data_IF_351672082208
#
_entry.id   IF_351672082208
#
_cell.length_a   1.000
_cell.length_b   1.000
_cell.length_c   1.000
_cell.angle_alpha   90.00
_cell.angle_beta   90.00
_cell.angle_gamma   90.00
#
_symmetry.space_group_name_H-M   'P 1'
#
loop_
_entity.id
_entity.type
_entity.pdbx_description
1 polymer ?
#
# COMPACT_ATOMS: atom_id res chain seq x y z
N UNK A 1 35.46 36.86 -6.13
CA UNK A 1 36.23 35.81 -7.19
C UNK A 1 34.73 34.90 -7.44
N UNK A 2 33.72 34.87 -8.61
CA UNK A 2 34.29 34.51 -9.53
C UNK A 2 33.84 33.32 -9.75
N UNK A 3 32.83 32.56 -10.64
CA UNK A 3 32.15 32.87 -11.74
C UNK A 3 30.63 32.81 -11.44
N UNK A 4 29.17 32.70 -12.18
CA UNK A 4 28.93 32.66 -13.05
C UNK A 4 28.62 31.66 -14.06
N UNK A 5 27.26 30.78 -14.28
CA UNK A 5 27.08 30.36 -15.29
C UNK A 5 25.36 29.62 -15.48
N UNK A 6 24.99 30.72 -16.00
CA UNK A 6 23.83 29.88 -16.50
C UNK A 6 23.39 28.89 -16.85
N UNK A 7 22.37 28.13 -16.35
CA UNK A 7 21.18 27.00 -17.46
C UNK A 7 20.20 27.07 -17.02
N UNK A 8 19.35 27.74 -18.78
CA UNK A 8 18.21 28.26 -19.13
C UNK A 8 17.66 26.95 -18.83
N UNK A 9 16.70 26.44 -18.45
CA UNK A 9 15.78 25.14 -17.97
C UNK A 9 14.52 25.90 -18.04
N UNK A 10 14.21 26.36 -19.01
CA UNK A 10 12.27 26.44 -19.60
C UNK A 10 11.85 25.08 -19.55
N UNK A 11 11.86 24.78 -18.50
CA UNK A 11 10.79 23.52 -18.10
C UNK A 11 9.28 23.79 -17.38
N UNK A 12 8.14 23.20 -18.40
CA UNK A 12 6.96 23.53 -17.77
C UNK A 12 6.63 22.88 -16.46
N UNK A 13 6.03 23.72 -15.91
CA UNK A 13 5.22 23.62 -14.50
C UNK A 13 4.26 22.38 -14.68
N UNK A 14 4.53 21.89 -13.51
CA UNK A 14 3.08 20.77 -13.54
C UNK A 14 3.24 19.01 -13.64
N UNK A 15 4.59 18.82 -13.10
CA UNK A 15 4.98 17.58 -12.67
C UNK A 15 5.53 17.42 -11.31
N UNK A 16 4.46 17.49 -10.46
CA UNK A 16 4.30 17.03 -8.83
C UNK A 16 4.45 15.37 -8.93
N UNK A 17 5.66 14.93 -9.50
CA UNK A 17 5.99 13.53 -9.40
C UNK A 17 5.70 12.87 -8.01
N UNK A 18 4.24 12.45 -7.86
CA UNK A 18 4.28 12.19 -6.28
C UNK A 18 5.04 10.57 -6.21
N UNK A 19 5.34 10.58 -5.03
CA UNK A 19 6.31 9.78 -4.82
C UNK A 19 5.39 9.31 -3.69
N UNK A 20 4.82 8.06 -4.17
CA UNK A 20 4.54 7.21 -3.79
C UNK A 20 5.99 5.56 -3.22
N UNK A 21 5.92 5.42 -1.99
CA UNK A 21 6.42 4.26 -1.65
C UNK A 21 5.47 3.00 -1.88
N UNK A 22 6.10 2.17 -2.80
CA UNK A 22 5.50 0.93 -3.04
C UNK A 22 5.99 -0.02 -1.88
N UNK A 23 5.28 -0.01 -0.63
CA UNK A 23 5.81 -1.11 0.07
C UNK A 23 5.10 -2.30 -0.25
N UNK A 24 6.40 -3.45 -0.80
CA UNK A 24 6.55 -4.47 -0.98
C UNK A 24 6.37 -5.41 0.60
N UNK A 25 5.15 -5.72 1.10
CA UNK A 25 5.23 -6.44 2.38
C UNK A 25 5.98 -8.31 2.02
N UNK A 26 6.90 -8.12 2.60
CA UNK A 26 7.66 -9.08 2.57
C UNK A 26 7.43 -9.86 4.08
N UNK A 27 6.41 -10.55 3.96
CA UNK A 27 6.47 -11.87 5.50
C UNK A 27 7.99 -13.15 5.24
N UNK A 28 8.67 -12.37 5.99
CA UNK A 28 9.84 -13.10 5.94
C UNK A 28 9.43 -14.32 7.28
N UNK A 29 9.56 -15.17 7.22
CA UNK A 29 9.25 -16.19 8.30
C UNK A 29 10.57 -16.84 8.64
N UNK A 30 11.53 -16.18 9.87
CA UNK A 30 12.52 -17.05 10.41
C UNK A 30 11.85 -17.85 11.29
N UNK A 31 10.99 -18.80 11.24
CA UNK A 31 11.05 -19.99 12.04
C UNK A 31 10.36 -21.03 11.16
N UNK A 32 10.63 -22.01 12.07
CA UNK A 32 10.86 -23.91 11.31
C UNK A 32 10.16 -23.85 10.61
N UNK A 33 10.80 -24.14 9.08
CA UNK A 33 9.35 -24.82 8.42
C UNK A 33 8.05 -25.88 8.77
N UNK A 34 7.14 -25.56 9.16
CA UNK A 34 6.26 -26.65 8.62
C UNK A 34 5.26 -26.04 7.52
N UNK A 35 4.84 -26.82 6.56
CA UNK A 35 4.35 -27.31 5.26
C UNK A 35 2.89 -26.07 5.75
N UNK A 36 2.41 -25.99 6.58
CA UNK A 36 1.05 -25.11 6.66
C UNK A 36 1.89 -23.66 6.39
N UNK A 37 3.03 -23.45 6.92
CA UNK A 37 3.33 -21.47 7.03
C UNK A 37 4.06 -21.73 6.04
N UNK A 38 4.32 -22.47 4.93
CA UNK A 38 4.65 -22.27 3.71
C UNK A 38 3.48 -21.78 2.54
N UNK A 39 1.89 -22.73 2.80
CA UNK A 39 0.89 -22.43 2.48
C UNK A 39 0.49 -21.34 2.28
N UNK A 40 0.41 -20.79 3.83
CA UNK A 40 -0.15 -19.12 4.12
C UNK A 40 0.73 -18.49 3.71
N UNK A 41 1.94 -18.54 3.39
CA UNK A 41 2.88 -17.38 2.68
C UNK A 41 2.54 -17.06 1.32
N UNK A 42 2.59 -18.29 1.04
CA UNK A 42 2.39 -18.01 -0.72
C UNK A 42 0.93 -18.01 -1.01
N UNK A 43 -0.25 -18.25 -0.71
CA UNK A 43 -1.13 -17.58 -0.10
C UNK A 43 -1.27 -16.26 -0.13
N UNK A 44 -0.32 -15.75 1.14
CA UNK A 44 -0.81 -14.07 1.16
C UNK A 44 0.19 -13.62 0.35
N UNK A 45 1.17 -13.91 -0.30
CA UNK A 45 1.50 -13.65 -1.54
C UNK A 45 0.80 -13.52 -2.76
N UNK A 46 0.09 -14.66 -2.97
CA UNK A 46 -0.86 -14.43 -4.12
C UNK A 46 -2.00 -13.68 -3.88
N UNK A 47 -2.23 -13.28 -2.98
CA UNK A 47 -3.31 -12.26 -2.17
C UNK A 47 -3.32 -10.81 -2.62
N UNK A 48 -1.95 -10.60 -2.60
CA UNK A 48 -1.06 -9.32 -2.55
C UNK A 48 -0.87 -8.96 -4.20
N UNK A 49 -0.38 -9.84 -4.99
CA UNK A 49 -0.31 -9.52 -6.33
C UNK A 49 -1.23 -8.56 -7.04
N UNK A 50 -2.25 -8.05 -6.74
CA UNK A 50 -2.99 -7.26 -7.92
C UNK A 50 -2.55 -6.01 -7.41
N UNK A 51 -2.52 -5.89 -6.06
CA UNK A 51 -1.88 -4.79 -5.05
C UNK A 51 -0.77 -4.14 -5.31
N UNK A 52 0.14 -5.20 -6.11
CA UNK A 52 1.68 -4.89 -6.23
C UNK A 52 1.13 -4.00 -7.68
N UNK A 53 0.51 -5.28 -8.23
CA UNK A 53 0.16 -4.43 -10.03
C UNK A 53 -0.03 -3.20 -10.21
N UNK A 54 -0.99 -3.11 -9.20
CA UNK A 54 -1.68 -1.84 -9.10
C UNK A 54 -0.88 -0.65 -9.00
N UNK A 55 -0.14 -0.94 -7.64
CA UNK A 55 0.89 0.15 -7.20
C UNK A 55 1.50 0.53 -8.17
N UNK A 56 2.53 -0.29 -8.78
CA UNK A 56 3.39 -0.42 -10.19
C UNK A 56 2.34 1.01 -11.24
N UNK A 57 1.51 0.98 -11.37
CA UNK A 57 0.88 1.27 -12.35
C UNK A 57 0.44 3.30 -11.48
N UNK A 58 0.42 2.88 -10.37
CA UNK A 58 -0.55 3.80 -9.89
C UNK A 58 0.21 5.01 -10.25
N UNK A 59 -0.71 6.44 -10.71
CA UNK A 59 -0.47 7.80 -10.61
C UNK A 59 -1.09 8.27 -9.60
N UNK A 60 -1.08 8.89 -8.45
CA UNK A 60 -1.90 9.31 -7.58
C UNK A 60 -2.80 10.92 -8.00
N UNK A 61 -2.20 11.45 -9.32
CA UNK A 61 -3.07 12.68 -9.27
C UNK A 61 -4.54 11.64 -10.51
N UNK A 62 -4.38 10.66 -10.94
CA UNK A 62 -5.62 10.27 -11.54
C UNK A 62 -6.22 9.09 -10.73
N UNK A 63 -7.63 9.92 -10.57
CA UNK A 63 -8.74 9.13 -9.73
C UNK A 63 -9.01 8.05 -10.12
N UNK A 64 -9.09 7.51 -11.12
CA UNK A 64 -9.29 6.29 -12.06
C UNK A 64 -8.52 5.41 -11.40
N UNK A 65 -7.19 5.75 -11.59
CA UNK A 65 -6.01 4.52 -10.94
C UNK A 65 -6.05 4.67 -9.24
N UNK A 66 -6.62 5.93 -8.61
CA UNK A 66 -6.70 5.51 -7.26
C UNK A 66 -8.11 4.99 -6.72
N UNK A 67 -9.08 4.65 -7.43
CA UNK A 67 -10.31 4.07 -7.68
C UNK A 67 -9.88 2.43 -7.99
N UNK A 68 -9.25 2.33 -9.17
CA UNK A 68 -8.66 0.56 -8.92
C UNK A 68 -7.10 -0.02 -8.37
N UNK A 69 -6.72 1.07 -7.23
CA UNK A 69 -5.79 0.78 -6.66
C UNK A 69 -6.87 0.02 -5.11
N UNK A 70 -7.66 1.23 -4.81
CA UNK A 70 -8.47 0.52 -3.66
C UNK A 70 -8.89 -0.78 -4.08
N UNK A 71 -9.55 -0.43 -5.41
CA UNK A 71 -10.78 -2.00 -5.66
C UNK A 71 -9.57 -3.26 -5.42
N UNK A 72 -8.31 -3.12 -5.82
CA UNK A 72 -7.09 -4.25 -5.71
C UNK A 72 -6.92 -4.20 -4.42
N UNK A 73 -7.01 -3.43 -3.39
CA UNK A 73 -6.61 -3.64 -1.58
C UNK A 73 -8.03 -4.52 -1.01
N UNK A 74 -9.23 -4.52 -1.62
CA UNK A 74 -10.63 -4.99 -1.47
C UNK A 74 -10.33 -6.25 -1.85
N UNK A 75 -9.80 -6.62 -3.14
CA UNK A 75 -9.70 -7.70 -3.42
C UNK A 75 -8.38 -8.43 -3.11
N UNK A 76 -7.73 -7.80 -2.68
CA UNK A 76 -6.63 -8.64 -1.66
C UNK A 76 -6.79 -8.95 0.09
N UNK A 77 -8.10 -8.10 0.61
CA UNK A 77 -8.99 -8.29 1.82
C UNK A 77 -9.51 -9.62 1.51
N UNK A 78 -10.38 -9.61 0.78
CA UNK A 78 -11.16 -10.53 0.10
C UNK A 78 -10.08 -12.14 0.38
N UNK A 79 -9.28 -12.22 -0.62
CA UNK A 79 -8.41 -13.11 -0.33
C UNK A 79 -7.45 -13.54 0.78
N UNK A 80 -7.18 -12.58 1.28
CA UNK A 80 -6.24 -12.67 2.64
C UNK A 80 -7.34 -13.22 3.92
N UNK A 81 -8.96 -13.26 3.77
CA UNK A 81 -10.07 -13.41 4.72
C UNK A 81 -10.08 -14.97 4.51
N UNK A 82 -9.51 -15.46 2.95
CA UNK A 82 -9.88 -16.80 2.68
C UNK A 82 -8.74 -17.75 3.23
N UNK A 83 -7.62 -17.22 3.58
CA UNK A 83 -6.73 -17.88 4.24
C UNK A 83 -6.63 -18.35 5.68
N UNK A 84 -6.77 -19.39 6.02
CA UNK A 84 -6.37 -19.66 7.47
C UNK A 84 -4.96 -19.34 8.02
N UNK A 85 -4.65 -18.22 9.02
CA UNK A 85 -3.84 -17.61 9.67
C UNK A 85 -3.84 -18.61 10.68
N UNK A 86 -2.45 -19.36 11.41
CA UNK A 86 -2.39 -19.67 12.59
C UNK A 86 -2.83 -19.14 14.17
N UNK A 87 -3.52 -19.47 14.83
CA UNK A 87 -4.04 -19.10 15.74
C UNK A 87 -2.93 -18.23 16.50
N UNK A 88 -1.96 -18.46 16.85
CA UNK A 88 -0.73 -17.64 17.17
C UNK A 88 -0.46 -16.09 16.94
N UNK A 89 -0.78 -16.27 15.13
CA UNK A 89 -1.06 -15.02 14.47
C UNK A 89 -2.50 -14.62 14.07
N UNK A 90 -2.99 -15.27 14.61
CA UNK A 90 -4.94 -14.79 14.01
C UNK A 90 -5.65 -13.24 14.75
N UNK A 91 -4.64 -12.78 15.95
CA UNK A 91 -4.74 -11.29 15.88
C UNK A 91 -4.34 -10.21 15.33
N UNK A 92 -3.30 -10.42 15.10
CA UNK A 92 -2.03 -9.91 13.76
C UNK A 92 -2.48 -10.09 12.54
N UNK A 93 -3.13 -10.86 12.18
CA UNK A 93 -3.40 -10.92 10.83
C UNK A 93 -5.03 -10.47 10.28
N UNK A 94 -5.84 -10.52 12.02
CA UNK A 94 -7.19 -9.55 11.91
C UNK A 94 -7.19 -8.00 11.69
N UNK A 95 -5.91 -7.94 12.54
CA UNK A 95 -5.24 -6.52 12.55
C UNK A 95 -4.33 -5.87 11.54
N UNK A 96 -3.76 -6.56 10.98
CA UNK A 96 -3.25 -6.34 8.93
C UNK A 96 -4.24 -6.47 8.21
N UNK A 97 -5.34 -7.26 7.84
CA UNK A 97 -6.72 -6.89 6.98
C UNK A 97 -7.38 -5.72 7.30
N UNK A 98 -7.52 -6.10 8.58
CA UNK A 98 -8.19 -4.11 8.57
C UNK A 98 -7.32 -2.69 8.66
N UNK A 99 -5.91 -3.21 8.43
CA UNK A 99 -5.31 -1.81 7.87
C UNK A 99 -5.45 -1.92 6.39
N UNK A 100 -5.32 -2.82 5.77
CA UNK A 100 -5.30 -2.69 4.21
C UNK A 100 -6.75 -2.16 3.98
N UNK A 101 -7.84 -2.46 4.55
CA UNK A 101 -9.22 -1.92 4.24
C UNK A 101 -9.18 -0.27 4.54
N UNK A 102 -8.69 0.02 5.31
CA UNK A 102 -8.83 1.55 6.02
C UNK A 102 -7.61 2.35 4.98
N UNK A 103 -6.52 1.24 4.32
CA UNK A 103 -6.04 2.46 3.10
C UNK A 103 -6.67 2.47 2.46
N UNK A 104 -7.70 0.99 1.57
CA UNK A 104 -8.23 1.14 0.45
C UNK A 104 -9.68 2.36 0.95
N UNK A 105 -9.92 2.63 1.97
CA UNK A 105 -10.94 3.76 2.00
C UNK A 105 -10.31 4.88 1.83
N UNK A 106 -8.96 5.09 2.23
CA UNK A 106 -8.12 6.19 2.12
C UNK A 106 -7.60 6.86 0.54
N UNK A 107 -7.36 5.65 -0.08
CA UNK A 107 -7.45 5.66 -1.37
C UNK A 107 -8.67 6.31 -2.21
N UNK A 108 -9.73 5.78 -1.93
CA UNK A 108 -10.87 6.26 -1.97
C UNK A 108 -11.04 7.71 -1.93
N UNK A 109 -10.92 7.89 -0.85
CA UNK A 109 -10.87 9.64 -0.14
C UNK A 109 -10.00 10.12 -1.12
N UNK A 110 -8.56 9.74 -1.22
CA UNK A 110 -8.12 10.22 -2.07
C UNK A 110 -8.37 10.91 -3.74
N UNK A 111 -9.06 9.47 -4.30
CA UNK A 111 -9.97 9.83 -5.63
C UNK A 111 -10.85 11.07 -5.55
N UNK A 112 -11.71 11.02 -4.37
CA UNK A 112 -12.31 11.91 -4.45
C UNK A 112 -12.22 13.15 -4.10
N UNK A 113 -11.20 14.14 -3.43
CA UNK A 113 -10.78 14.38 -3.17
C UNK A 113 -9.48 15.21 -4.44
N UNK A 114 -8.98 14.71 -5.43
CA UNK A 114 -8.97 14.59 -6.88
C UNK A 114 -9.33 14.92 -8.11
N UNK A 115 -10.95 14.22 -7.48
CA UNK A 115 -12.09 14.34 -8.32
C UNK A 115 -12.63 16.19 -8.08
N UNK A 116 -12.54 16.49 -7.39
CA UNK A 116 -13.06 17.34 -6.23
C UNK A 116 -12.18 18.76 -6.43
N UNK A 117 -10.94 18.78 -7.17
CA UNK A 117 -9.88 19.45 -7.59
C UNK A 117 -9.09 20.52 -5.79
N UNK A 118 -9.91 19.90 -4.86
CA UNK A 118 -9.82 20.12 -3.20
C UNK A 118 -7.96 19.92 -2.71
N UNK A 119 -7.43 20.76 -3.12
CA UNK A 119 -5.66 20.60 -2.82
C UNK A 119 -5.22 19.91 -1.57
N UNK A 120 -5.90 20.72 -0.44
CA UNK A 120 -5.92 21.01 0.98
C UNK A 120 -6.32 19.03 1.46
N UNK A 121 -8.01 19.34 0.96
CA UNK A 121 -8.28 17.30 1.02
C UNK A 121 -7.55 16.51 0.52
N UNK A 122 -6.59 16.84 -0.72
CA UNK A 122 -6.25 15.58 -1.64
C UNK A 122 -4.69 15.46 -0.84
N UNK A 123 -4.10 16.50 -0.20
CA UNK A 123 -3.08 16.53 0.58
C UNK A 123 -3.43 15.59 1.58
N UNK A 124 -4.35 15.93 2.36
CA UNK A 124 -4.79 15.41 3.79
C UNK A 124 -4.87 14.23 3.32
N UNK A 125 -5.38 13.46 2.54
CA UNK A 125 -5.79 12.14 2.06
C UNK A 125 -4.75 11.05 1.88
N UNK A 126 -3.71 11.78 1.12
CA UNK A 126 -2.70 11.18 0.91
C UNK A 126 -1.84 11.11 2.06
N UNK A 127 -1.59 11.74 2.87
CA UNK A 127 -0.80 11.62 4.33
C UNK A 127 -1.79 10.56 4.93
N UNK A 128 -2.77 10.74 5.36
CA UNK A 128 -3.82 9.85 5.44
C UNK A 128 -3.16 8.46 4.97
N UNK A 129 -3.61 8.11 3.27
CA UNK A 129 -3.11 6.54 2.81
C UNK A 129 -1.45 6.58 3.09
N UNK A 130 -1.06 7.36 3.02
CA UNK A 130 0.60 7.09 3.36
C UNK A 130 0.52 6.52 5.18
N UNK A 131 0.04 7.23 6.48
CA UNK A 131 -0.38 6.84 7.42
C UNK A 131 -0.21 4.75 7.64
N UNK A 132 -1.57 5.06 6.58
CA UNK A 132 -2.25 3.60 6.35
C UNK A 132 -0.91 2.29 5.86
N UNK A 133 -0.36 2.63 4.80
CA UNK A 133 0.63 2.10 4.00
C UNK A 133 1.64 1.88 5.47
N UNK A 134 2.14 2.37 5.89
CA UNK A 134 3.27 2.33 7.28
C UNK A 134 2.52 1.48 8.30
N UNK A 135 1.48 1.41 8.58
CA UNK A 135 0.55 0.94 9.35
C UNK A 135 0.46 -0.77 8.70
N UNK A 136 0.24 -1.02 7.67
CA UNK A 136 -0.08 -2.17 6.93
C UNK A 136 1.44 -2.93 7.11
N UNK A 137 2.62 -1.65 6.98
CA UNK A 137 3.82 -2.23 6.69
C UNK A 137 3.77 -3.36 8.28
N UNK A 138 3.90 -2.10 9.35
CA UNK A 138 4.25 -2.90 11.04
C UNK A 138 3.57 -4.13 11.33
N UNK A 139 1.95 -3.73 10.95
CA UNK A 139 1.45 -5.12 10.79
C UNK A 139 1.62 -6.07 10.52
N UNK A 140 2.41 -6.59 9.05
CA UNK A 140 2.36 -7.57 8.23
C UNK A 140 3.67 -8.06 9.05
N UNK A 141 4.92 -7.19 9.06
CA UNK A 141 5.85 -7.44 10.06
C UNK A 141 5.51 -8.09 11.48
N UNK A 142 4.76 -7.85 12.14
CA UNK A 142 3.84 -8.51 13.13
C UNK A 142 3.39 -9.68 12.55
N UNK A 143 2.44 -10.06 11.75
CA UNK A 143 1.98 -11.34 11.54
C UNK A 143 3.25 -11.97 10.88
N UNK A 144 4.36 -11.72 10.35
CA UNK A 144 5.72 -11.91 9.98
C UNK A 144 6.74 -12.69 11.06
N UNK A 145 6.47 -12.09 12.41
CA UNK A 145 7.14 -12.50 13.28
C UNK A 145 6.16 -13.70 14.18
N UNK A 146 4.59 -13.74 13.88
CA UNK A 146 3.93 -14.23 14.88
C UNK A 146 3.84 -15.50 14.41
N UNK A 147 4.19 -15.92 12.62
CA UNK A 147 4.37 -17.48 12.40
C UNK A 147 5.34 -18.39 12.44
N UNK A 148 6.46 -17.44 12.62
CA UNK A 148 8.19 -17.72 12.99
C UNK A 148 8.53 -17.66 14.33
#
# INVERSE_FOLDING_TARGET
MKACGSGDSKGNMNRISAFIVVVAVALVAAGCGGSDTDEFNDGVKKAQQPMDQAAKNADNADPGQMDRYAQAMDDTVARLRELDAPDEAQDEYDAFIKEIEAGADAARDTSSAARSGDKEAFAEAIAQLEQHFKAISEKAEAVGTAVG
#
